data_IF_513067020950
#
_entry.id   IF_513067020950
#
_cell.length_a   1.000
_cell.length_b   1.000
_cell.length_c   1.000
_cell.angle_alpha   90.00
_cell.angle_beta   90.00
_cell.angle_gamma   90.00
#
_symmetry.space_group_name_H-M   'P 1'
#
loop_
_entity.id
_entity.type
_entity.pdbx_description
1 polymer ?
#
# COMPACT_ATOMS: atom_id res chain seq x y z
N UNK A 1 -15.26 5.40 -5.94
CA UNK A 1 -13.38 4.83 -6.04
C UNK A 1 -13.37 4.41 -7.35
N UNK A 2 -11.90 5.07 -7.73
CA UNK A 2 -11.14 4.96 -8.83
C UNK A 2 -10.45 3.87 -9.06
N UNK A 3 -10.40 2.98 -10.37
CA UNK A 3 -9.60 1.67 -10.52
C UNK A 3 -8.39 2.54 -11.41
N UNK A 4 -7.39 1.53 -11.30
CA UNK A 4 -6.40 1.68 -12.21
C UNK A 4 -6.34 0.28 -13.03
N UNK A 5 -7.05 0.43 -14.25
CA UNK A 5 -7.65 -0.79 -15.20
C UNK A 5 -6.32 -1.79 -15.64
N UNK A 6 -5.04 -1.29 -15.70
CA UNK A 6 -4.35 -2.38 -16.50
C UNK A 6 -3.28 -2.93 -15.42
N UNK A 7 -3.67 -2.49 -13.96
CA UNK A 7 -3.16 -3.01 -12.70
C UNK A 7 -4.25 -4.20 -11.38
N UNK A 8 -5.89 -3.77 -12.13
CA UNK A 8 -6.47 -4.17 -11.36
C UNK A 8 -6.59 -3.86 -10.03
N UNK A 9 -6.67 -2.77 -10.19
CA UNK A 9 -6.20 -2.03 -8.64
C UNK A 9 -7.23 -0.89 -8.11
N UNK A 10 -7.65 -0.68 -6.61
CA UNK A 10 -8.42 -0.14 -6.47
C UNK A 10 -7.42 1.16 -5.18
N UNK A 11 -6.50 1.49 -5.52
CA UNK A 11 -5.86 2.43 -4.69
C UNK A 11 -6.29 3.32 -3.97
N UNK A 12 -7.07 4.40 -4.79
CA UNK A 12 -7.43 5.30 -4.13
C UNK A 12 -8.64 4.95 -2.73
N UNK A 13 -9.24 3.31 -2.66
CA UNK A 13 -9.85 3.30 -1.78
C UNK A 13 -8.44 2.91 -0.10
N UNK A 14 -7.12 2.88 -0.55
CA UNK A 14 -6.18 2.95 0.50
C UNK A 14 -5.20 4.41 0.69
N UNK A 15 -5.35 4.96 -0.44
CA UNK A 15 -4.70 6.20 -0.35
C UNK A 15 -4.82 7.36 0.47
N UNK A 16 -6.73 6.93 -0.03
CA UNK A 16 -7.21 8.10 0.48
C UNK A 16 -7.58 8.66 1.55
N UNK A 17 -7.92 7.95 2.39
CA UNK A 17 -8.02 7.90 4.24
C UNK A 17 -6.53 7.66 4.56
N UNK A 18 -5.27 7.20 4.18
CA UNK A 18 -4.13 6.98 4.40
C UNK A 18 -3.67 8.70 4.48
N UNK A 19 -3.89 9.51 3.05
CA UNK A 19 -3.68 10.63 2.79
C UNK A 19 -3.65 11.63 4.04
N UNK A 20 -5.29 11.69 4.45
CA UNK A 20 -6.16 12.70 4.26
C UNK A 20 -6.34 12.20 6.32
N UNK A 21 -6.05 10.95 6.46
CA UNK A 21 -6.32 10.63 7.91
C UNK A 21 -4.59 10.91 8.49
N UNK A 22 -4.05 10.36 8.03
CA UNK A 22 -2.44 9.99 8.78
C UNK A 22 -1.43 10.79 8.58
N UNK A 23 -1.65 11.51 6.72
CA UNK A 23 -1.05 12.51 6.37
C UNK A 23 -1.21 13.92 7.18
N UNK A 24 -2.49 13.97 7.69
CA UNK A 24 -2.47 15.19 8.33
C UNK A 24 -2.26 15.48 9.78
N UNK A 25 -2.43 14.01 10.47
CA UNK A 25 -1.51 13.44 11.15
C UNK A 25 -0.05 13.86 11.57
N UNK A 26 0.83 13.54 10.66
CA UNK A 26 2.24 13.66 10.93
C UNK A 26 2.55 14.60 10.32
N UNK A 27 2.08 15.50 9.11
CA UNK A 27 2.61 16.72 8.16
C UNK A 27 1.74 18.10 8.24
N UNK A 28 1.51 18.99 8.34
CA UNK A 28 0.98 19.96 8.38
C UNK A 28 1.28 20.53 6.87
N UNK A 29 2.23 19.80 6.05
CA UNK A 29 2.59 20.48 4.66
C UNK A 29 1.54 19.82 3.29
N UNK A 30 0.79 20.46 2.70
CA UNK A 30 -0.38 19.93 1.80
C UNK A 30 0.42 19.17 1.18
N UNK A 31 1.55 20.21 0.43
CA UNK A 31 1.90 19.50 -0.89
C UNK A 31 2.75 18.05 -0.40
N UNK A 32 2.94 18.04 0.79
CA UNK A 32 4.11 16.70 0.82
C UNK A 32 2.85 15.62 1.05
N UNK A 33 2.00 16.28 1.34
CA UNK A 33 0.60 15.24 1.36
C UNK A 33 0.19 14.46 0.13
N UNK A 34 -0.10 15.61 -0.65
CA UNK A 34 -0.57 15.52 -2.23
C UNK A 34 0.95 14.18 -2.94
N UNK A 35 2.01 14.55 -2.42
CA UNK A 35 3.11 14.07 -3.61
C UNK A 35 3.32 12.76 -2.22
N UNK A 36 2.84 12.56 -1.37
CA UNK A 36 2.47 11.10 -1.16
C UNK A 36 1.87 10.67 -1.50
N UNK A 37 0.25 11.02 -1.82
CA UNK A 37 -0.58 10.44 -2.39
C UNK A 37 0.00 9.48 -4.44
N UNK A 38 0.34 10.55 -4.76
CA UNK A 38 1.09 10.78 -6.18
C UNK A 38 1.81 9.63 -5.68
N UNK A 39 2.65 9.40 -5.23
CA UNK A 39 4.06 8.26 -4.91
C UNK A 39 3.57 6.93 -4.74
N UNK A 40 2.80 7.06 -4.02
CA UNK A 40 1.71 5.50 -2.95
C UNK A 40 0.94 5.12 -4.66
N UNK A 41 0.47 6.28 -5.36
CA UNK A 41 -0.31 5.78 -6.32
C UNK A 41 0.36 4.87 -7.19
N UNK A 42 1.62 5.63 -7.80
CA UNK A 42 2.42 5.12 -9.22
C UNK A 42 3.01 3.38 -8.39
N UNK A 43 3.72 3.54 -6.90
CA UNK A 43 4.34 2.40 -6.71
C UNK A 43 3.10 1.19 -7.10
N UNK A 44 1.92 1.21 -6.27
CA UNK A 44 1.13 0.47 -6.04
C UNK A 44 0.65 -0.11 -7.31
N UNK A 45 0.49 1.07 -8.16
CA UNK A 45 0.21 0.58 -10.09
C UNK A 45 1.35 -0.07 -10.54
N UNK A 46 2.55 0.38 -10.73
CA UNK A 46 3.49 -0.60 -10.90
C UNK A 46 3.67 -1.95 -10.77
N UNK A 47 3.45 -2.08 -9.07
CA UNK A 47 3.55 -3.86 -8.61
C UNK A 47 2.41 -4.43 -9.37
N UNK A 48 1.14 -3.86 -9.05
CA UNK A 48 -0.38 -3.94 -10.07
C UNK A 48 0.06 -4.95 -11.43
N UNK A 49 0.68 -3.89 -12.07
CA UNK A 49 1.13 -4.04 -13.46
C UNK A 49 1.95 -5.10 -13.86
N UNK A 50 2.98 -5.46 -13.08
CA UNK A 50 4.18 -6.19 -13.01
C UNK A 50 3.76 -7.58 -12.79
N UNK A 51 2.52 -7.77 -11.86
CA UNK A 51 2.22 -9.11 -11.95
C UNK A 51 1.58 -9.43 -13.11
N UNK A 52 1.10 -8.90 -14.04
CA UNK A 52 0.26 -9.30 -15.18
C UNK A 52 -1.25 -10.05 -14.84
N UNK A 53 -1.67 -9.86 -13.96
CA UNK A 53 -2.49 -10.23 -13.37
C UNK A 53 -2.64 -11.61 -12.22
N UNK A 54 -1.43 -12.05 -12.21
CA UNK A 54 -1.55 -13.47 -11.86
C UNK A 54 -1.80 -13.25 -10.21
N UNK A 55 -1.80 -12.69 -9.59
CA UNK A 55 -2.65 -12.35 -8.32
C UNK A 55 -3.54 -12.79 -7.83
N UNK A 56 -5.14 -12.04 -9.33
CA UNK A 56 -6.10 -12.44 -8.95
C UNK A 56 -5.67 -14.04 -10.11
N UNK A 57 -4.99 -14.74 -10.68
CA UNK A 57 -5.54 -15.91 -10.91
C UNK A 57 -4.97 -16.86 -10.19
N UNK A 58 -4.15 -16.16 -8.94
CA UNK A 58 -3.75 -17.26 -8.05
C UNK A 58 -4.67 -17.29 -6.70
N UNK A 59 -5.61 -16.65 -6.62
CA UNK A 59 -6.48 -16.39 -6.05
C UNK A 59 -6.14 -15.45 -4.99
N UNK A 60 -5.17 -14.37 -5.42
CA UNK A 60 -5.40 -13.20 -4.32
C UNK A 60 -5.84 -11.69 -4.93
N UNK A 61 -5.99 -10.47 -3.80
CA UNK A 61 -7.25 -9.44 -4.11
C UNK A 61 -5.61 -8.73 -4.52
N UNK A 62 -5.50 -8.28 -5.69
CA UNK A 62 -4.45 -7.22 -6.61
C UNK A 62 -4.72 -5.76 -5.45
N UNK A 63 -5.41 -5.13 -4.89
CA UNK A 63 -5.41 -4.07 -4.34
C UNK A 63 -5.23 -4.46 -3.09
N UNK A 64 -5.08 -5.61 -2.45
CA UNK A 64 -4.23 -5.60 -0.52
C UNK A 64 -2.83 -6.00 -1.28
N UNK A 65 -2.46 -6.96 -1.99
CA UNK A 65 -1.22 -7.21 -2.80
C UNK A 65 -0.34 -6.10 -2.71
N UNK A 66 -1.05 -5.11 -3.83
CA UNK A 66 0.16 -4.45 -4.59
C UNK A 66 -0.48 -3.25 -3.74
N UNK A 67 -1.79 -2.58 -3.38
CA UNK A 67 -1.84 -1.58 -2.31
C UNK A 67 -1.00 -1.50 -1.38
N UNK A 68 -0.22 -2.73 -0.33
CA UNK A 68 0.92 -2.23 0.91
C UNK A 68 2.22 -1.93 0.60
N UNK A 69 2.24 -1.97 -1.33
CA UNK A 69 3.65 -1.16 -1.58
C UNK A 69 3.34 0.70 -1.70
N UNK A 70 2.36 0.66 -2.18
CA UNK A 70 1.79 2.15 -2.29
C UNK A 70 1.50 2.19 -1.02
N UNK A 71 0.85 2.07 0.06
CA UNK A 71 0.72 2.69 1.19
C UNK A 71 2.25 3.06 1.97
N UNK A 72 2.97 1.97 1.93
CA UNK A 72 4.40 2.09 2.71
C UNK A 72 4.93 3.12 2.08
N UNK A 73 4.92 3.51 1.04
CA UNK A 73 5.74 4.52 -0.09
C UNK A 73 5.13 5.72 0.38
N UNK A 74 3.78 5.43 0.14
CA UNK A 74 2.88 6.74 1.14
C UNK A 74 3.64 7.36 2.22
N UNK A 75 3.06 6.31 3.01
CA UNK A 75 3.66 6.68 4.37
C UNK A 75 5.36 7.23 4.68
N UNK A 76 6.47 6.50 4.27
CA UNK A 76 7.81 6.47 3.77
C UNK A 76 7.89 8.00 3.45
N UNK A 77 7.06 8.56 2.59
CA UNK A 77 7.39 10.26 2.15
C UNK A 77 6.94 11.04 3.16
N UNK A 78 6.06 10.60 3.73
CA UNK A 78 4.89 11.62 4.99
C UNK A 78 6.18 11.21 6.21
N UNK A 79 7.17 10.34 6.27
CA UNK A 79 7.84 9.96 7.36
C UNK A 79 9.30 10.69 7.18
N UNK A 80 9.35 11.44 6.04
CA UNK A 80 11.04 12.13 5.55
C UNK A 80 11.99 10.79 5.88
N UNK A 81 11.48 9.54 5.25
CA UNK A 81 12.66 8.10 5.16
C UNK A 81 13.77 8.52 3.91
N UNK A 82 14.61 7.99 4.41
CA UNK A 82 15.96 7.93 3.23
C UNK A 82 15.70 6.92 2.57
N UNK A 83 16.65 6.96 2.11
CA UNK A 83 16.55 5.77 0.86
C UNK A 83 16.94 4.50 1.38
N UNK A 84 17.19 4.32 2.01
CA UNK A 84 17.99 2.96 2.74
C UNK A 84 17.03 2.75 3.65
N UNK A 85 16.23 3.49 4.24
CA UNK A 85 15.01 3.04 4.84
C UNK A 85 14.08 2.49 4.20
N UNK A 86 13.45 3.52 2.55
CA UNK A 86 12.94 2.94 1.73
C UNK A 86 12.92 2.06 1.56
N UNK A 87 14.03 1.54 1.04
CA UNK A 87 14.32 -0.06 0.37
C UNK A 87 14.17 -1.09 1.75
N UNK A 88 14.12 -1.19 2.82
CA UNK A 88 13.85 -2.03 3.73
C UNK A 88 12.49 -2.05 3.99
N UNK A 89 11.98 -0.65 3.95
CA UNK A 89 9.86 -0.72 3.85
C UNK A 89 9.18 -1.35 2.89
N UNK A 90 9.85 -1.23 1.59
CA UNK A 90 9.39 -2.06 0.68
C UNK A 90 9.63 -3.80 0.56
N UNK A 91 10.98 -4.00 1.25
CA UNK A 91 11.18 -5.45 1.43
C UNK A 91 9.84 -6.17 2.33
N UNK A 92 10.15 -5.39 3.58
CA UNK A 92 8.88 -5.48 4.68
C UNK A 92 7.97 -5.70 4.18
N UNK A 93 7.18 -4.75 3.69
CA UNK A 93 5.54 -4.76 3.00
C UNK A 93 5.55 -5.90 2.20
N UNK A 94 6.72 -6.59 1.57
CA UNK A 94 6.54 -7.80 1.13
C UNK A 94 6.37 -9.05 1.95
N UNK A 95 6.30 -8.91 3.14
CA UNK A 95 6.07 -9.96 4.39
C UNK A 95 4.63 -9.59 4.74
N UNK A 96 4.02 -8.46 4.53
CA UNK A 96 2.79 -8.12 5.19
C UNK A 96 2.00 -8.33 4.09
N UNK A 97 2.32 -8.41 2.38
CA UNK A 97 1.38 -8.42 1.41
C UNK A 97 0.15 -10.06 1.76
N UNK A 98 -0.95 -9.32 1.80
CA UNK A 98 -2.12 -10.15 1.92
C UNK A 98 -3.41 -10.02 1.66
N UNK A 99 -4.47 -10.86 1.13
CA UNK A 99 -5.84 -10.68 0.69
C UNK A 99 -5.97 -11.83 0.16
N UNK A 100 -7.28 -12.84 0.20
CA UNK A 100 -7.86 -14.01 -0.85
C UNK A 100 -8.78 -12.84 -1.21
N UNK A 101 -9.74 -13.85 -2.37
CA UNK A 101 -10.36 -13.37 -3.05
C UNK A 101 -11.88 -14.76 -2.28
N UNK A 102 -11.71 -15.48 -1.97
CA UNK A 102 -12.81 -16.31 -1.47
C UNK A 102 -13.73 -15.16 -0.82
N UNK A 103 -13.90 -14.20 -0.44
CA UNK A 103 -15.18 -13.57 -0.57
C UNK A 103 -15.96 -13.84 -1.66
N UNK A 104 -15.46 -13.49 -2.80
CA UNK A 104 -16.59 -13.66 -4.18
C UNK A 104 -17.00 -14.88 -4.00
N UNK A 105 -16.70 -16.22 -3.80
CA UNK A 105 -17.60 -17.54 -3.36
C UNK A 105 -18.21 -17.57 -2.64
N UNK A 106 -18.65 -16.89 -1.29
CA UNK A 106 -19.81 -17.30 -0.27
C UNK A 106 -20.17 -15.67 0.09
N UNK A 107 -19.57 -14.87 -0.91
CA UNK A 107 -20.10 -12.63 -0.73
C UNK A 107 -19.64 -12.81 0.53
N UNK A 108 -18.72 -13.07 1.65
CA UNK A 108 -18.18 -12.49 2.49
C UNK A 108 -17.98 -11.01 2.80
N UNK A 109 -18.14 -10.22 3.34
CA UNK A 109 -17.94 -8.63 3.51
C UNK A 109 -16.43 -8.53 3.89
N UNK A 110 -15.68 -9.63 4.05
CA UNK A 110 -14.03 -9.60 4.53
C UNK A 110 -13.17 -8.59 3.42
N UNK A 111 -13.65 -8.12 1.97
CA UNK A 111 -13.03 -7.60 1.08
C UNK A 111 -12.14 -5.97 1.43
N UNK A 112 -13.36 -5.68 2.61
CA UNK A 112 -12.89 -4.34 3.28
C UNK A 112 -11.56 -4.41 4.12
N UNK A 113 -11.82 -5.32 4.61
CA UNK A 113 -10.58 -6.12 5.87
C UNK A 113 -8.91 -5.61 5.04
N UNK A 114 -8.78 -6.06 3.72
CA UNK A 114 -8.00 -6.00 2.69
C UNK A 114 -7.69 -4.49 2.90
N UNK A 115 -8.50 -3.79 2.83
CA UNK A 115 -7.84 -2.35 2.36
C UNK A 115 -7.43 -1.68 3.66
N UNK A 116 -8.02 -2.35 4.90
CA UNK A 116 -7.68 -1.83 6.12
C UNK A 116 -6.66 -2.09 7.11
N UNK A 117 -6.14 -3.39 6.11
CA UNK A 117 -4.54 -4.44 6.45
C UNK A 117 -3.51 -3.49 5.78
N UNK A 118 -3.82 -2.79 4.52
CA UNK A 118 -2.88 -2.62 3.77
C UNK A 118 -2.35 -1.32 4.24
N UNK A 119 -3.63 -0.59 4.48
CA UNK A 119 -3.35 0.89 5.67
C UNK A 119 -2.77 1.16 6.51
N UNK A 120 -2.92 0.12 7.29
CA UNK A 120 -2.52 -0.04 9.18
C UNK A 120 -1.00 -0.97 8.69
N UNK A 121 -0.88 -1.91 7.75
CA UNK A 121 0.51 -2.10 7.69
C UNK A 121 1.43 -1.65 6.79
N UNK A 122 1.18 -0.90 6.01
CA UNK A 122 1.77 -0.22 5.34
C UNK A 122 2.28 1.34 6.27
N UNK A 123 1.51 1.60 7.25
CA UNK A 123 1.99 2.50 8.10
C UNK A 123 3.32 1.94 9.23
N UNK A 124 2.67 0.84 9.87
CA UNK A 124 3.55 0.14 10.81
C UNK A 124 5.03 -0.07 9.88
N UNK A 125 5.03 -0.55 8.84
CA UNK A 125 6.31 -1.31 8.28
C UNK A 125 7.04 -0.02 8.28
N UNK A 126 6.69 1.53 7.55
CA UNK A 126 7.09 2.79 7.28
C UNK A 126 7.78 2.90 9.25
N UNK A 127 7.15 2.63 9.54
CA UNK A 127 8.30 3.10 11.09
C UNK A 127 8.82 2.09 11.51
N UNK A 128 8.86 0.33 11.14
CA UNK A 128 9.62 -0.25 11.54
C UNK A 128 11.20 0.21 10.99
N UNK A 129 10.82 0.25 9.81
CA UNK A 129 12.20 0.93 8.54
C UNK A 129 13.06 2.14 9.36
N UNK A 130 12.11 3.32 9.47
CA UNK A 130 12.45 4.11 10.34
C UNK A 130 13.28 4.09 11.20
N UNK A 131 12.91 3.30 12.27
CA UNK A 131 13.62 2.73 12.76
C UNK A 131 14.94 1.69 13.02
N UNK A 132 15.45 1.51 11.75
CA UNK A 132 16.49 0.79 11.47
C UNK A 132 16.23 -0.63 11.39
N UNK A 133 14.78 -1.35 11.18
CA UNK A 133 14.75 -2.41 10.91
C UNK A 133 14.86 -3.28 9.83
N UNK A 134 15.60 -3.87 9.09
CA UNK A 134 15.85 -4.47 7.85
C UNK A 134 14.81 -5.03 7.16
N UNK A 135 15.00 -5.09 5.83
CA UNK A 135 13.71 -5.72 5.27
C UNK A 135 14.39 -6.70 3.77
N UNK A 136 13.79 -7.76 3.71
CA UNK A 136 14.42 -8.47 2.29
C UNK A 136 14.73 -7.97 1.05
N UNK A 137 15.89 -7.76 0.23
CA UNK A 137 15.88 -7.34 -1.22
C UNK A 137 15.82 -8.20 -2.37
#
# INVERSE_FOLDING_TARGET
>A
MTIHTKAILHASAILTPLCLSYGFHVSKDAKKIIKAFIVGWEVAARVGIASKGTFHKRGFHTTAIAGIFGSVSASAILLDLNKEQIINALGLAGSFASGINEFLSNGSNSKVLHIANAIKNGIMVAHFAKNNMSGPL
#
